data_IF_288819503264
#
_entry.id   IF_288819503264
#
_cell.length_a   1.000
_cell.length_b   1.000
_cell.length_c   1.000
_cell.angle_alpha   90.00
_cell.angle_beta   90.00
_cell.angle_gamma   90.00
#
_symmetry.space_group_name_H-M   'P 1'
#
loop_
_entity.id
_entity.type
_entity.pdbx_description
1 polymer ?
#
# COMPACT_ATOMS: atom_id res chain seq x y z
N UNK A 1 8.46 -39.45 53.36
CA UNK A 1 8.59 -39.43 51.68
C UNK A 1 7.99 -37.76 51.40
N UNK A 2 9.09 -37.05 51.34
CA UNK A 2 8.85 -35.89 51.02
C UNK A 2 9.46 -35.76 49.31
N UNK A 3 8.33 -35.48 48.73
CA UNK A 3 9.07 -35.68 47.16
C UNK A 3 9.62 -33.76 46.84
N UNK A 4 10.83 -33.83 46.51
CA UNK A 4 11.08 -32.12 45.95
C UNK A 4 10.32 -32.27 44.51
N UNK A 5 9.84 -30.82 44.25
CA UNK A 5 9.03 -30.24 43.28
C UNK A 5 10.62 -29.59 42.40
N UNK A 6 10.78 -30.40 41.49
CA UNK A 6 11.59 -30.09 40.47
C UNK A 6 10.61 -28.48 39.74
N UNK A 7 12.13 -27.41 39.94
CA UNK A 7 11.21 -25.84 39.37
C UNK A 7 11.18 -26.12 37.47
N UNK A 8 10.05 -25.68 36.93
CA UNK A 8 9.99 -26.07 35.35
C UNK A 8 10.58 -24.50 35.31
N UNK A 9 11.33 -24.87 34.29
CA UNK A 9 12.23 -23.71 33.41
C UNK A 9 11.60 -23.09 32.87
N UNK A 10 12.05 -22.01 32.11
CA UNK A 10 10.92 -20.85 31.34
C UNK A 10 11.26 -21.65 30.26
N UNK A 11 10.03 -21.61 29.61
CA UNK A 11 9.24 -21.64 28.02
C UNK A 11 10.32 -20.99 27.02
N UNK A 12 11.21 -22.35 26.54
CA UNK A 12 11.67 -21.99 25.06
C UNK A 12 10.97 -21.70 24.00
N UNK A 13 11.20 -20.49 23.86
CA UNK A 13 10.12 -19.62 22.20
C UNK A 13 11.33 -20.36 21.13
N UNK A 14 10.23 -20.45 20.38
CA UNK A 14 11.09 -21.74 19.22
C UNK A 14 11.52 -20.26 18.37
N UNK A 15 12.75 -20.59 17.89
CA UNK A 15 13.75 -20.08 17.24
C UNK A 15 13.14 -19.96 15.88
N UNK A 16 13.25 -18.76 15.79
CA UNK A 16 13.32 -18.11 14.12
C UNK A 16 14.03 -18.90 13.10
N UNK A 17 13.07 -19.54 12.25
CA UNK A 17 13.47 -21.13 11.73
C UNK A 17 14.61 -20.41 10.44
N UNK A 18 16.08 -20.87 11.50
CA UNK A 18 16.76 -21.25 10.56
C UNK A 18 16.40 -22.12 9.29
N UNK A 19 16.46 -20.53 7.95
CA UNK A 19 16.22 -21.28 6.91
C UNK A 19 17.28 -22.13 6.47
N UNK A 20 17.23 -23.29 6.61
CA UNK A 20 18.29 -24.56 6.55
C UNK A 20 18.51 -25.51 4.80
N UNK A 21 19.58 -24.27 4.51
CA UNK A 21 19.76 -24.77 3.03
C UNK A 21 19.49 -24.53 1.81
N UNK A 22 19.24 -22.97 1.80
CA UNK A 22 18.79 -22.74 0.19
C UNK A 22 19.88 -22.57 -0.66
N UNK A 23 20.07 -22.81 -1.63
CA UNK A 23 21.20 -22.76 -2.75
C UNK A 23 21.64 -21.17 -2.70
N UNK A 24 22.95 -21.23 -2.45
CA UNK A 24 23.77 -20.00 -2.31
C UNK A 24 23.69 -18.81 -3.64
N UNK A 25 22.81 -19.08 -3.81
CA UNK A 25 23.22 -18.20 -5.15
C UNK A 25 21.67 -16.91 -5.22
N UNK A 26 21.04 -17.50 -4.81
CA UNK A 26 19.37 -16.45 -5.12
C UNK A 26 18.60 -15.72 -3.89
N UNK A 27 19.46 -14.28 -3.73
CA UNK A 27 18.58 -13.58 -3.01
C UNK A 27 17.12 -13.29 -3.07
N UNK A 28 16.39 -13.39 -2.17
CA UNK A 28 15.06 -12.54 -2.62
C UNK A 28 14.91 -11.28 -2.92
N UNK A 29 13.65 -11.05 -3.43
CA UNK A 29 13.44 -9.74 -4.11
C UNK A 29 11.94 -9.51 -3.53
N UNK A 30 11.97 -8.28 -2.72
CA UNK A 30 10.22 -8.11 -2.67
C UNK A 30 9.58 -7.00 -3.87
N UNK A 31 8.65 -7.42 -4.09
CA UNK A 31 7.75 -6.82 -5.25
C UNK A 31 7.37 -5.77 -4.35
N UNK A 32 7.28 -4.20 -5.37
CA UNK A 32 5.98 -3.21 -5.02
C UNK A 32 5.36 -2.41 -6.19
N UNK A 33 4.37 -1.85 -5.48
CA UNK A 33 3.80 -1.28 -6.80
C UNK A 33 2.89 0.04 -6.33
N UNK A 34 3.28 1.06 -7.29
CA UNK A 34 2.77 2.46 -6.65
C UNK A 34 1.77 2.82 -8.05
N UNK A 35 0.57 3.28 -7.73
CA UNK A 35 -0.13 3.75 -8.78
C UNK A 35 -1.52 4.42 -8.36
N UNK A 36 -2.23 5.28 -9.22
CA UNK A 36 -3.23 6.51 -8.47
C UNK A 36 -4.63 5.94 -9.05
N UNK A 37 -5.51 6.16 -7.95
CA UNK A 37 -7.16 5.82 -8.60
C UNK A 37 -7.40 7.15 -8.83
N UNK A 38 -8.54 6.89 -9.24
CA UNK A 38 -9.58 8.16 -9.84
C UNK A 38 -9.62 9.52 -7.89
N UNK A 39 -10.05 8.40 -7.18
CA UNK A 39 -10.34 9.29 -5.77
C UNK A 39 -9.30 9.66 -5.34
N UNK A 40 -8.18 8.77 -4.77
CA UNK A 40 -7.44 9.01 -3.91
C UNK A 40 -6.02 9.09 -4.37
N UNK A 41 -5.24 9.73 -5.29
CA UNK A 41 -4.21 10.20 -5.95
C UNK A 41 -3.06 9.25 -6.02
N UNK A 42 -1.72 9.59 -5.99
CA UNK A 42 -0.91 8.80 -6.00
C UNK A 42 -0.63 7.97 -4.59
N UNK A 43 -0.51 6.43 -4.41
CA UNK A 43 -0.41 5.59 -3.65
C UNK A 43 0.01 4.43 -3.28
N UNK A 44 0.76 4.02 -2.69
CA UNK A 44 1.44 2.63 -2.47
C UNK A 44 0.61 1.53 -2.11
N UNK A 45 0.81 0.60 -3.04
CA UNK A 45 -0.35 -0.58 -2.89
C UNK A 45 0.15 -1.48 -2.51
N UNK A 46 1.34 -1.94 -2.99
CA UNK A 46 2.21 -2.93 -2.53
C UNK A 46 3.29 -2.72 -2.18
N UNK A 47 4.23 -3.21 -1.17
CA UNK A 47 5.60 -2.92 -0.48
C UNK A 47 6.20 -4.00 0.02
N UNK A 48 7.71 -3.51 0.34
CA UNK A 48 8.14 -4.88 1.37
C UNK A 48 7.59 -5.16 2.15
N UNK A 49 7.12 -6.32 3.06
CA UNK A 49 7.20 -6.39 4.42
C UNK A 49 7.41 -5.61 5.38
N UNK A 50 9.04 -5.55 5.59
CA UNK A 50 9.88 -5.25 6.10
C UNK A 50 9.52 -4.06 6.48
N UNK A 51 9.07 -2.85 5.27
CA UNK A 51 8.89 -1.89 5.13
C UNK A 51 7.57 -1.52 5.97
N UNK A 52 6.54 -2.04 5.31
CA UNK A 52 5.30 -2.08 5.54
C UNK A 52 5.19 -2.26 7.59
N UNK A 53 5.75 -3.50 8.34
CA UNK A 53 5.97 -3.96 9.49
C UNK A 53 6.83 -2.02 10.17
N UNK A 54 7.34 -1.34 9.96
CA UNK A 54 7.74 -0.46 10.17
C UNK A 54 7.40 1.18 9.92
N UNK A 55 6.53 0.95 9.16
CA UNK A 55 5.80 2.21 8.63
C UNK A 55 6.60 3.06 7.75
N UNK A 56 7.32 2.40 6.86
CA UNK A 56 8.48 3.00 6.28
C UNK A 56 8.17 2.66 5.09
N UNK A 57 7.09 2.39 4.59
CA UNK A 57 6.71 2.21 2.96
C UNK A 57 6.93 3.74 2.23
N UNK A 58 6.65 3.98 2.50
CA UNK A 58 6.63 5.93 1.98
C UNK A 58 7.93 6.02 1.22
N UNK A 59 8.58 5.44 2.23
CA UNK A 59 9.88 6.03 1.35
C UNK A 59 10.08 5.19 -0.25
N UNK A 60 9.44 4.42 -0.70
CA UNK A 60 9.53 3.72 -2.12
C UNK A 60 8.78 5.33 -2.98
N UNK A 61 8.13 5.69 -2.78
CA UNK A 61 7.46 7.12 -3.41
C UNK A 61 8.60 8.14 -3.35
N UNK A 62 9.24 8.38 -2.25
CA UNK A 62 10.44 9.33 -2.41
C UNK A 62 11.56 8.71 -3.62
N UNK A 63 11.62 7.43 -3.31
CA UNK A 63 12.76 7.19 -4.22
C UNK A 63 12.95 6.74 -5.65
N UNK A 64 11.24 6.60 -6.52
CA UNK A 64 10.79 6.33 -7.61
C UNK A 64 10.66 7.59 -7.91
N UNK A 65 11.30 7.71 -9.33
CA UNK A 65 11.44 8.66 -9.96
C UNK A 65 11.04 8.62 -11.91
N UNK A 66 10.91 9.13 -12.81
CA UNK A 66 11.09 9.04 -13.88
C UNK A 66 10.14 9.20 -14.82
N UNK A 67 9.80 9.01 -16.06
CA UNK A 67 8.51 9.15 -17.19
C UNK A 67 8.31 8.10 -17.35
N UNK A 68 6.84 7.38 -18.02
CA UNK A 68 6.42 6.38 -18.36
C UNK A 68 7.06 6.06 -20.11
N UNK A 69 7.93 4.51 -19.65
CA UNK A 69 9.00 4.51 -21.05
C UNK A 69 8.79 2.76 -21.33
N UNK A 70 8.64 2.70 -22.03
CA UNK A 70 8.47 1.18 -22.54
C UNK A 70 10.36 0.32 -22.73
N UNK A 71 10.25 -0.25 -22.16
CA UNK A 71 11.78 -1.32 -22.44
C UNK A 71 12.79 -0.15 -21.33
N UNK A 72 12.67 0.10 -20.58
CA UNK A 72 13.64 1.02 -19.59
C UNK A 72 13.31 0.83 -18.35
N UNK A 73 14.17 -0.15 -17.40
CA UNK A 73 14.10 0.31 -16.04
C UNK A 73 15.29 1.02 -15.37
N UNK A 74 14.57 1.68 -14.15
CA UNK A 74 15.52 2.25 -13.67
C UNK A 74 16.42 1.84 -12.11
N UNK A 75 17.63 1.89 -12.25
CA UNK A 75 17.75 1.58 -10.91
C UNK A 75 18.36 2.79 -9.86
N UNK A 76 17.75 2.26 -8.83
CA UNK A 76 18.49 3.40 -7.86
C UNK A 76 18.51 2.76 -6.59
N UNK A 77 19.99 3.30 -6.08
CA UNK A 77 20.16 3.13 -4.33
C UNK A 77 19.90 4.21 -3.59
N UNK A 78 19.18 3.59 -2.57
CA UNK A 78 18.47 4.07 -1.68
C UNK A 78 19.93 4.04 0.18
N UNK A 79 19.89 5.33 0.13
CA UNK A 79 21.26 5.23 1.48
C UNK A 79 20.30 6.05 2.66
N UNK A 80 20.76 5.54 4.08
CA UNK A 80 20.32 5.72 5.08
C UNK A 80 21.38 6.93 5.35
N UNK A 81 21.44 7.91 6.41
CA UNK A 81 22.63 7.97 7.65
C UNK A 81 23.25 6.77 7.96
N UNK A 82 22.73 5.97 8.46
CA UNK A 82 23.34 4.51 8.99
C UNK A 82 24.57 3.77 7.79
N UNK A 83 24.44 2.55 7.72
CA UNK A 83 24.97 1.77 7.31
C UNK A 83 24.63 1.34 5.78
N UNK A 84 23.17 1.47 6.04
CA UNK A 84 22.01 0.85 5.75
C UNK A 84 22.29 1.32 4.24
N UNK A 85 22.12 0.25 2.95
CA UNK A 85 21.46 0.68 1.73
C UNK A 85 20.34 -0.43 0.97
N UNK A 86 19.36 -0.10 0.39
CA UNK A 86 18.29 -0.58 -0.26
C UNK A 86 19.16 -0.52 -1.56
N UNK A 87 18.55 -1.13 -2.07
CA UNK A 87 18.74 -1.42 -4.24
C UNK A 87 16.99 -1.49 -4.45
N UNK A 88 16.90 -0.51 -5.35
CA UNK A 88 15.28 -0.17 -5.77
C UNK A 88 15.39 -0.17 -7.23
N UNK A 89 14.71 -1.09 -7.85
CA UNK A 89 15.05 -1.20 -9.01
C UNK A 89 13.77 -1.64 -9.53
N UNK A 90 12.84 -0.60 -10.54
CA UNK A 90 11.74 -0.11 -11.11
C UNK A 90 11.14 -0.23 -12.82
N UNK A 91 10.60 -0.23 -13.00
CA UNK A 91 9.67 0.48 -14.23
C UNK A 91 8.51 1.78 -14.04
N UNK A 92 8.44 2.42 -14.89
CA UNK A 92 7.10 3.49 -15.28
C UNK A 92 6.99 3.14 -16.28
N UNK A 93 5.33 2.53 -16.33
CA UNK A 93 4.38 2.30 -17.39
C UNK A 93 3.24 3.12 -16.97
N UNK A 94 1.98 2.01 -16.97
CA UNK A 94 0.70 2.97 -17.71
C UNK A 94 -0.14 1.64 -17.17
N UNK A 95 -1.33 1.89 -16.15
CA UNK A 95 -1.98 0.53 -15.82
C UNK A 95 -2.88 0.63 -17.14
N UNK A 96 -2.92 -0.37 -17.67
CA UNK A 96 -3.91 -1.25 -18.40
C UNK A 96 -5.51 -1.32 -18.09
N UNK A 97 -6.34 -1.09 -18.66
CA UNK A 97 -7.98 -1.63 -18.53
C UNK A 97 -7.77 -3.30 -17.89
N UNK A 98 -7.19 -4.26 -18.73
CA UNK A 98 -7.09 -5.74 -18.40
C UNK A 98 -6.82 -5.92 -16.80
N UNK A 99 -5.59 -5.25 -16.42
CA UNK A 99 -4.97 -5.24 -14.53
C UNK A 99 -6.14 -4.59 -13.60
N UNK A 100 -6.74 -3.77 -14.19
CA UNK A 100 -7.89 -3.17 -13.28
C UNK A 100 -9.66 -3.92 -13.55
N UNK A 101 -9.69 -4.92 -14.37
CA UNK A 101 -10.88 -5.16 -15.20
C UNK A 101 -11.88 -4.88 -15.84
N UNK A 102 -10.98 -3.83 -16.96
CA UNK A 102 -11.43 -2.97 -17.84
C UNK A 102 -11.67 -3.14 -18.88
N UNK A 103 -12.62 -3.55 -20.06
CA UNK A 103 -12.47 -3.09 -21.11
C UNK A 103 -12.02 -2.27 -22.09
N UNK A 104 -10.64 -1.74 -21.71
CA UNK A 104 -10.45 -0.61 -21.76
C UNK A 104 -8.40 -0.65 -22.50
N UNK A 105 -7.84 -0.01 -23.40
CA UNK A 105 -6.70 0.25 -23.66
C UNK A 105 -5.89 0.35 -22.36
N UNK A 106 -6.24 1.48 -21.56
CA UNK A 106 -5.98 1.70 -20.42
C UNK A 106 -6.66 1.89 -19.07
N UNK A 107 -6.14 1.89 -17.81
CA UNK A 107 -6.98 2.40 -16.92
C UNK A 107 -7.17 4.22 -16.73
N UNK A 108 -7.82 5.10 -16.88
CA UNK A 108 -7.86 6.33 -16.47
C UNK A 108 -8.12 7.00 -15.62
N UNK A 109 -7.03 8.19 -14.88
CA UNK A 109 -8.05 8.88 -14.20
C UNK A 109 -8.09 10.53 -14.59
N UNK A 110 -9.14 10.53 -15.33
CA UNK A 110 -9.58 11.69 -15.68
C UNK A 110 -10.02 11.38 -17.23
N UNK A 111 -9.01 12.35 -17.74
CA UNK A 111 -8.77 11.75 -19.33
C UNK A 111 -7.12 11.18 -19.37
N UNK A 112 -6.51 11.41 -18.35
CA UNK A 112 -4.97 10.74 -18.31
C UNK A 112 -5.06 9.11 -17.95
N UNK A 113 -4.02 8.52 -18.65
CA UNK A 113 -3.11 7.29 -18.54
C UNK A 113 -2.66 7.48 -16.84
N UNK A 114 -3.88 6.37 -16.29
CA UNK A 114 -3.09 6.05 -14.92
C UNK A 114 -1.79 5.63 -15.24
N UNK A 115 -1.03 6.21 -14.56
CA UNK A 115 0.49 5.19 -14.03
C UNK A 115 0.40 4.41 -13.24
N UNK A 116 1.63 3.70 -13.62
CA UNK A 116 2.08 2.36 -12.82
C UNK A 116 3.50 2.51 -12.78
N UNK A 117 3.62 2.25 -11.26
CA UNK A 117 5.35 2.21 -10.85
C UNK A 117 5.74 0.86 -10.44
N UNK A 118 6.14 0.15 -10.69
CA UNK A 118 5.89 -1.83 -10.05
C UNK A 118 7.73 -1.83 -10.28
N UNK A 119 8.12 -2.57 -9.27
CA UNK A 119 9.36 -2.83 -9.38
C UNK A 119 10.11 -3.63 -8.12
N UNK A 120 10.80 -4.05 -7.19
CA UNK A 120 11.17 -4.84 -6.51
C UNK A 120 12.04 -3.86 -5.66
N UNK A 121 12.25 -3.92 -4.58
CA UNK A 121 13.68 -3.96 -3.21
C UNK A 121 14.51 -5.19 -3.11
N UNK A 122 15.62 -4.94 -3.19
CA UNK A 122 16.82 -5.77 -2.63
C UNK A 122 17.44 -5.27 -1.61
N UNK A 123 17.71 -6.31 -0.97
CA UNK A 123 18.52 -5.54 0.43
C UNK A 123 19.87 -5.78 -0.06
N UNK A 124 20.70 -5.13 1.58
CA UNK A 124 21.78 -4.45 1.45
C UNK A 124 23.65 -5.28 1.02
N UNK A 125 23.32 -6.56 0.13
CA UNK A 125 24.23 -7.24 -0.10
C UNK A 125 24.68 -7.77 -1.74
N UNK A 126 23.76 -7.13 -2.14
CA UNK A 126 23.95 -7.22 -3.79
C UNK A 126 22.77 -6.49 -4.53
N UNK A 127 23.58 -5.89 -5.90
CA UNK A 127 22.96 -5.20 -6.89
C UNK A 127 21.80 -6.19 -7.85
N UNK A 128 20.56 -5.75 -7.85
CA UNK A 128 19.19 -6.96 -8.15
C UNK A 128 20.18 -7.15 -9.13
N UNK A 129 19.39 -8.88 -9.56
CA UNK A 129 19.94 -9.45 -10.96
C UNK A 129 19.12 -8.05 -12.27
N UNK A 130 19.67 -8.51 -13.69
CA UNK A 130 19.46 -8.09 -14.45
C UNK A 130 18.38 -7.71 -14.61
N UNK A 131 17.36 -6.89 -15.16
CA UNK A 131 15.97 -7.00 -15.23
C UNK A 131 15.51 -7.33 -17.10
N UNK A 132 14.75 -8.08 -16.81
CA UNK A 132 14.22 -8.68 -18.20
C UNK A 132 12.86 -8.29 -18.28
N UNK A 133 11.63 -8.63 -19.11
CA UNK A 133 10.24 -8.24 -19.82
C UNK A 133 9.72 -9.27 -18.65
N UNK A 134 10.09 -10.63 -19.03
CA UNK A 134 9.44 -11.83 -18.15
C UNK A 134 9.75 -11.83 -16.31
N UNK A 135 11.00 -10.67 -15.91
CA UNK A 135 10.73 -10.48 -14.36
C UNK A 135 9.69 -9.06 -14.17
N UNK A 136 9.76 -8.39 -15.61
CA UNK A 136 8.42 -7.33 -14.66
C UNK A 136 7.05 -7.82 -15.01
N UNK A 137 6.89 -8.96 -15.94
CA UNK A 137 5.23 -10.07 -15.74
C UNK A 137 5.42 -9.99 -14.61
N UNK A 138 6.56 -10.90 -13.95
CA UNK A 138 6.29 -12.00 -12.81
C UNK A 138 5.85 -10.68 -11.54
N UNK A 139 6.57 -9.13 -11.76
CA UNK A 139 6.68 -8.56 -10.62
C UNK A 139 4.92 -8.11 -10.68
N UNK A 140 4.62 -7.64 -12.26
CA UNK A 140 3.16 -7.13 -12.50
C UNK A 140 2.06 -8.47 -11.72
N UNK A 141 2.40 -9.38 -12.09
CA UNK A 141 1.62 -11.18 -11.83
C UNK A 141 1.03 -10.78 -10.27
N UNK A 142 2.70 -10.70 -9.31
CA UNK A 142 2.80 -10.55 -7.66
C UNK A 142 1.89 -9.31 -7.27
N UNK A 143 1.67 -7.89 -8.25
CA UNK A 143 1.15 -6.74 -7.63
C UNK A 143 0.04 -6.81 -7.83
N UNK A 144 -0.99 -7.79 -9.24
CA UNK A 144 -2.04 -7.34 -9.80
C UNK A 144 -3.16 -7.34 -9.37
N UNK A 145 -3.36 -8.30 -7.83
CA UNK A 145 -4.93 -8.52 -7.43
C UNK A 145 -5.05 -7.50 -6.77
N UNK A 146 -3.65 -7.01 -6.02
CA UNK A 146 -3.73 -5.67 -4.93
C UNK A 146 -3.95 -4.70 -5.84
N UNK A 147 -3.59 -4.04 -6.89
CA UNK A 147 -3.64 -3.21 -7.63
C UNK A 147 -4.73 -2.99 -8.50
N UNK A 148 -5.69 -3.91 -8.31
CA UNK A 148 -7.19 -4.19 -8.67
C UNK A 148 -8.12 -3.64 -7.98
N UNK A 149 -7.77 -4.64 -6.74
CA UNK A 149 -8.44 -4.30 -5.34
C UNK A 149 -8.62 -2.96 -5.36
N UNK A 150 -7.14 -2.54 -5.18
CA UNK A 150 -7.32 -0.78 -4.72
C UNK A 150 -8.02 0.20 -5.78
N UNK A 151 -7.66 -0.04 -7.08
CA UNK A 151 -8.18 0.57 -8.23
C UNK A 151 -9.96 0.77 -8.34
N UNK A 152 -10.36 -0.60 -7.84
CA UNK A 152 -12.34 -0.94 -7.55
C UNK A 152 -12.91 -0.69 -6.43
N UNK A 153 -11.70 -0.26 -5.38
CA UNK A 153 -12.12 0.11 -4.11
C UNK A 153 -13.10 1.83 -4.12
N UNK A 154 -14.26 1.37 -3.68
CA UNK A 154 -14.92 2.91 -3.31
C UNK A 154 -14.66 3.80 -1.82
N UNK A 155 -13.84 3.56 -1.59
CA UNK A 155 -12.88 3.75 -0.10
C UNK A 155 -11.83 5.01 -0.52
N UNK A 156 -12.37 5.70 0.08
CA UNK A 156 -10.78 6.94 0.58
C UNK A 156 -9.72 6.69 1.16
N UNK A 157 -9.91 4.90 1.93
CA UNK A 157 -8.59 4.43 2.75
C UNK A 157 -7.67 2.79 2.37
N UNK A 158 -6.60 2.96 1.73
CA UNK A 158 -6.44 1.59 0.97
C UNK A 158 -5.39 1.56 2.02
N UNK A 159 -5.29 -0.04 2.80
CA UNK A 159 -4.21 -0.12 3.12
C UNK A 159 -3.18 -0.97 2.25
N UNK A 160 -2.17 -0.90 2.39
CA UNK A 160 -0.82 -1.24 2.07
C UNK A 160 -0.74 -2.51 2.41
N UNK A 161 -0.80 -3.45 0.94
CA UNK A 161 0.16 -5.19 0.90
C UNK A 161 0.98 -5.09 1.20
N UNK A 162 1.48 -5.95 1.89
CA UNK A 162 2.54 -6.51 2.25
C UNK A 162 3.27 -7.61 1.11
N UNK A 163 4.54 -7.41 0.51
CA UNK A 163 4.98 -8.28 -0.37
C UNK A 163 6.00 -9.21 0.48
N UNK A 164 6.21 -10.59 -0.05
CA UNK A 164 6.87 -11.35 0.89
C UNK A 164 8.01 -11.32 -0.34
N UNK A 165 9.71 -11.49 0.76
CA UNK A 165 11.07 -12.08 -0.39
C UNK A 165 10.56 -13.32 -1.35
N UNK A 166 11.01 -13.27 -2.64
CA UNK A 166 10.52 -13.98 -3.59
C UNK A 166 11.76 -14.05 -4.77
N UNK A 167 12.03 -15.24 -4.90
CA UNK A 167 13.34 -15.33 -6.04
C UNK A 167 12.41 -15.03 -7.22
N UNK A 168 13.34 -14.30 -7.98
CA UNK A 168 12.50 -13.86 -9.59
C UNK A 168 13.34 -15.19 -10.81
N UNK A 169 12.56 -15.00 -11.83
CA UNK A 169 12.66 -16.16 -12.99
C UNK A 169 14.23 -15.48 -13.28
N UNK A 170 15.02 -16.54 -13.78
CA UNK A 170 16.00 -16.28 -14.37
C UNK A 170 15.71 -16.08 -15.75
N UNK A 171 14.42 -15.84 -16.70
CA UNK A 171 14.45 -15.59 -18.31
C UNK A 171 14.34 -14.68 -18.59
N UNK A 172 13.94 -14.59 -19.85
CA UNK A 172 13.18 -13.09 -20.87
C UNK A 172 14.67 -12.17 -21.61
N UNK A 173 13.99 -11.14 -21.81
CA UNK A 173 14.64 -10.51 -22.97
C UNK A 173 15.04 -9.22 -22.00
N UNK A 174 16.62 -9.10 -22.38
CA UNK A 174 17.15 -7.78 -20.95
C UNK A 174 16.88 -6.68 -21.34
N UNK A 175 16.76 -6.16 -20.22
CA UNK A 175 15.81 -4.51 -20.14
C UNK A 175 17.01 -3.85 -20.27
N UNK A 176 17.05 -1.96 -20.74
CA UNK A 176 18.08 -1.40 -20.58
C UNK A 176 17.78 -0.48 -19.33
N UNK A 177 19.16 -0.60 -18.67
CA UNK A 177 19.27 -0.40 -17.42
C UNK A 177 19.23 1.26 -17.26
N UNK A 178 18.69 2.52 -16.42
CA UNK A 178 19.66 3.53 -16.11
C UNK A 178 19.71 3.67 -14.52
N UNK A 179 20.87 3.54 -14.54
CA UNK A 179 21.60 3.99 -13.08
C UNK A 179 21.60 5.21 -12.70
N UNK A 180 20.63 5.74 -11.76
CA UNK A 180 19.96 7.00 -11.17
C UNK A 180 21.19 7.16 -10.03
N UNK A 181 21.26 8.48 -9.98
CA UNK A 181 21.93 9.16 -9.20
C UNK A 181 21.30 8.32 -7.29
N UNK A 182 22.48 8.17 -5.97
CA UNK A 182 21.67 7.66 -5.56
C UNK A 182 20.89 8.43 -3.95
N UNK A 183 19.79 7.92 -3.57
CA UNK A 183 18.64 8.66 -3.09
C UNK A 183 19.16 8.92 -1.49
N UNK A 184 19.55 10.04 -0.57
CA UNK A 184 19.88 9.79 0.68
C UNK A 184 18.82 10.77 1.59
N UNK A 185 18.28 9.75 2.37
CA UNK A 185 17.19 10.19 3.33
C UNK A 185 18.13 11.13 4.74
N UNK A 186 17.06 11.76 5.52
CA UNK A 186 17.47 12.46 6.82
C UNK A 186 16.73 11.35 7.52
N UNK A 187 16.06 10.55 7.37
CA UNK A 187 15.49 9.39 8.28
C UNK A 187 16.09 8.36 8.49
N UNK A 188 16.80 7.57 9.81
CA UNK A 188 17.26 6.49 10.24
C UNK A 188 16.76 5.65 10.57
N UNK A 189 16.81 4.52 8.75
CA UNK A 189 16.08 3.10 8.73
C UNK A 189 16.65 2.03 9.69
N UNK A 190 17.87 2.28 10.23
CA UNK A 190 18.20 1.37 11.52
C UNK A 190 17.74 2.02 12.89
N UNK A 191 16.88 2.54 13.46
CA UNK A 191 16.43 2.70 14.72
C UNK A 191 15.06 2.44 13.97
N UNK A 192 14.02 2.72 13.28
CA UNK A 192 13.27 2.25 12.09
C UNK A 192 12.69 0.32 12.57
N UNK A 193 14.32 0.05 12.35
CA UNK A 193 13.94 -1.93 11.45
C UNK A 193 14.49 -2.25 13.33
N UNK A 194 15.52 -1.52 13.87
CA UNK A 194 15.44 -2.24 14.97
C UNK A 194 14.78 -1.94 16.40
N UNK A 195 13.61 -0.91 16.09
CA UNK A 195 12.78 -0.54 17.01
C UNK A 195 11.76 -1.49 17.06
N UNK A 196 11.22 -2.48 16.10
CA UNK A 196 10.13 -3.48 16.19
C UNK A 196 9.91 -4.91 15.38
N UNK A 197 10.59 -5.77 16.93
CA UNK A 197 10.47 -7.03 16.96
C UNK A 197 9.04 -7.07 17.26
N UNK A 198 7.94 -6.84 16.55
CA UNK A 198 6.34 -7.18 17.24
C UNK A 198 6.59 -8.38 18.04
N UNK A 199 6.63 -8.16 19.08
CA UNK A 199 6.44 -9.52 20.41
C UNK A 199 4.94 -9.08 20.23
N UNK A 200 4.25 -10.63 19.52
CA UNK A 200 2.89 -10.34 19.61
C UNK A 200 2.46 -9.97 20.67
N UNK A 201 1.25 -8.93 20.78
CA UNK A 201 0.79 -8.50 21.85
C UNK A 201 -0.25 -9.58 22.66
N UNK A 202 1.01 -10.20 24.01
CA UNK A 202 0.32 -10.95 24.99
C UNK A 202 -0.78 -9.97 25.61
N UNK A 203 -2.14 -10.94 24.63
CA UNK A 203 -3.33 -10.56 26.00
C UNK A 203 -3.16 -11.47 27.14
N UNK A 204 -2.59 -10.06 28.03
CA UNK A 204 -3.03 -10.20 29.38
C UNK A 204 -4.30 -10.79 29.25
N UNK A 205 -4.63 -11.64 29.78
CA UNK A 205 -5.95 -12.17 30.40
C UNK A 205 -6.29 -10.77 31.49
N UNK A 206 -7.56 -10.24 31.30
CA UNK A 206 -7.84 -9.32 32.37
C UNK A 206 -8.33 -10.18 33.67
N UNK A 207 -6.91 -9.89 34.77
CA UNK A 207 -7.08 -10.04 36.11
C UNK A 207 -8.18 -9.50 36.83
N UNK A 208 -9.44 -9.78 37.18
CA UNK A 208 -10.50 -8.57 37.60
C UNK A 208 -9.88 -7.90 38.52
N UNK A 209 -10.43 -6.55 37.89
CA UNK A 209 -10.00 -5.74 39.02
C UNK A 209 -11.26 -5.34 39.98
N UNK A 210 -11.81 -4.90 40.72
CA UNK A 210 -13.39 -4.60 41.19
C UNK A 210 -14.18 -2.98 41.39
N UNK A 211 -15.45 -3.40 40.59
CA UNK A 211 -15.32 -1.96 41.03
C UNK A 211 -15.64 -1.14 41.76
N UNK A 212 -15.06 0.40 41.65
CA UNK A 212 -15.01 1.56 42.90
C UNK A 212 -15.70 2.22 41.71
N UNK A 213 -17.08 2.70 42.51
CA UNK A 213 -17.63 3.70 42.20
C UNK A 213 -17.14 5.27 42.89
N UNK A 214 -17.57 6.38 42.17
CA UNK A 214 -17.65 7.48 42.29
C UNK A 214 -18.05 8.50 41.70
N UNK A 215 -19.31 9.26 41.37
CA UNK A 215 -20.00 10.13 41.03
C UNK A 215 -19.04 11.52 41.32
N UNK A 216 -19.25 12.20 40.58
CA UNK A 216 -18.75 13.66 41.05
C UNK A 216 -19.49 14.59 39.19
N UNK A 217 -20.56 15.38 40.03
CA UNK A 217 -21.18 16.43 39.24
C UNK A 217 -20.21 17.46 38.78
N UNK A 218 -20.95 18.64 37.91
CA UNK A 218 -20.16 19.93 37.97
C UNK A 218 -19.28 20.20 36.96
N UNK A 219 -19.40 21.65 36.71
CA UNK A 219 -20.47 22.66 36.26
C UNK A 219 -19.69 23.35 35.08
N UNK A 220 -21.31 23.58 34.22
CA UNK A 220 -21.43 24.90 33.66
C UNK A 220 -20.75 25.94 33.54
N UNK A 221 -19.86 26.97 32.87
CA UNK A 221 -19.56 28.36 32.89
C UNK A 221 -19.28 29.11 31.58
N UNK A 222 -20.58 29.48 30.58
CA UNK A 222 -20.75 30.25 29.60
C UNK A 222 -19.99 31.57 30.13
N UNK A 223 -19.13 32.27 29.37
CA UNK A 223 -18.98 33.85 28.94
C UNK A 223 -18.79 34.04 27.90
N UNK A 224 -19.38 35.41 27.30
CA UNK A 224 -19.30 36.01 26.18
C UNK A 224 -18.01 36.90 26.41
N UNK A 225 -17.46 37.12 25.13
CA UNK A 225 -16.62 38.37 24.93
C UNK A 225 -16.05 38.96 23.82
N UNK A 226 -16.79 39.91 23.25
CA UNK A 226 -15.93 40.81 21.83
C UNK A 226 -14.67 41.35 21.38
N UNK A 227 -14.52 41.25 20.47
CA UNK A 227 -13.67 42.41 19.63
C UNK A 227 -12.56 41.28 18.95
N UNK A 228 -12.93 42.01 17.28
CA UNK A 228 -12.87 43.28 16.57
C UNK A 228 -11.87 42.69 16.16
N UNK A 229 -11.15 42.57 15.15
CA UNK A 229 -9.73 42.48 14.33
C UNK A 229 -9.90 42.51 12.89
N UNK A 230 -10.73 43.67 12.13
CA UNK A 230 -10.50 44.11 10.58
C UNK A 230 -8.94 43.19 10.60
N UNK A 231 -8.96 42.52 9.34
CA UNK A 231 -8.46 41.87 8.07
C UNK A 231 -8.87 41.51 7.07
N UNK A 232 -8.86 42.38 6.15
CA UNK A 232 -8.27 42.75 4.50
C UNK A 232 -8.93 40.94 3.88
N UNK A 233 -10.24 41.81 3.22
CA UNK A 233 -10.46 40.91 1.86
C UNK A 233 -9.58 40.54 0.59
N UNK A 234 -9.16 39.23 1.11
CA UNK A 234 -8.62 38.21 -0.21
C UNK A 234 -9.51 37.91 -1.06
N UNK A 235 -10.19 38.23 -2.10
CA UNK A 235 -10.75 38.04 -3.55
C UNK A 235 -10.66 35.82 -3.46
N UNK A 236 -11.63 35.51 -2.99
CA UNK A 236 -12.22 34.24 -3.01
C UNK A 236 -12.82 33.42 -3.79
N UNK A 237 -12.96 33.85 -5.25
CA UNK A 237 -13.80 33.56 -6.29
C UNK A 237 -14.12 31.85 -6.06
N UNK A 238 -15.50 31.10 -5.74
CA UNK A 238 -15.22 30.04 -5.24
C UNK A 238 -15.25 28.95 -6.66
N UNK A 239 -15.34 28.02 -6.14
CA UNK A 239 -15.17 26.66 -6.57
C UNK A 239 -15.91 25.67 -6.08
N UNK A 240 -16.97 25.85 -5.36
CA UNK A 240 -18.13 25.21 -4.53
C UNK A 240 -19.18 23.82 -5.80
N UNK A 241 -18.72 24.21 -7.10
CA UNK A 241 -19.60 23.55 -7.75
C UNK A 241 -19.24 22.28 -8.15
N UNK A 242 -18.40 21.81 -8.21
CA UNK A 242 -17.95 20.20 -8.84
C UNK A 242 -18.69 19.42 -8.12
N UNK A 243 -18.66 19.10 -6.89
CA UNK A 243 -18.75 17.41 -6.26
C UNK A 243 -20.32 17.25 -6.12
N UNK A 244 -21.72 18.01 -6.66
CA UNK A 244 -22.34 17.79 -6.68
C UNK A 244 -23.45 17.26 -7.78
N UNK A 245 -22.43 16.88 -8.77
CA UNK A 245 -23.02 16.95 -10.55
C UNK A 245 -22.70 14.96 -9.85
N UNK A 246 -21.32 14.93 -9.77
CA UNK A 246 -20.98 13.20 -10.20
C UNK A 246 -22.08 11.89 -9.08
N UNK A 247 -22.21 13.13 -7.98
CA UNK A 247 -23.55 11.93 -6.63
C UNK A 247 -24.91 11.93 -7.52
N UNK A 248 -25.26 12.87 -8.36
CA UNK A 248 -26.98 12.61 -8.71
C UNK A 248 -26.38 11.66 -10.27
N UNK A 249 -25.35 11.51 -11.19
CA UNK A 249 -25.24 10.56 -12.39
C UNK A 249 -25.42 9.37 -11.69
N UNK A 250 -25.26 9.02 -10.37
CA UNK A 250 -24.61 7.66 -9.71
C UNK A 250 -26.43 7.16 -9.39
N UNK A 251 -27.22 8.38 -8.85
CA UNK A 251 -28.22 7.99 -8.32
C UNK A 251 -29.30 7.41 -9.25
N UNK A 252 -29.23 8.38 -10.75
CA UNK A 252 -29.84 7.61 -12.10
C UNK A 252 -29.47 7.04 -12.71
N UNK A 253 -27.96 6.38 -12.58
CA UNK A 253 -27.67 4.95 -12.84
C UNK A 253 -27.95 3.65 -12.28
N UNK A 254 -28.37 3.52 -11.24
CA UNK A 254 -28.75 2.78 -10.25
C UNK A 254 -30.47 2.89 -10.54
N UNK A 255 -31.09 3.44 -10.70
CA UNK A 255 -32.33 3.77 -10.95
C UNK A 255 -33.22 3.10 -12.36
N UNK A 256 -32.15 3.12 -13.20
CA UNK A 256 -32.09 2.50 -14.56
C UNK A 256 -32.10 1.19 -14.46
N UNK A 257 -31.19 0.50 -13.58
CA UNK A 257 -30.94 -0.82 -13.80
C UNK A 257 -31.90 -1.26 -13.01
N UNK A 258 -32.91 -0.97 -12.32
CA UNK A 258 -34.09 -1.68 -10.99
C UNK A 258 -35.03 -1.54 -12.35
N UNK A 259 -35.24 -0.57 -12.76
CA UNK A 259 -36.80 -0.51 -13.74
C UNK A 259 -36.41 -1.54 -14.73
N UNK A 260 -35.19 -1.72 -15.32
CA UNK A 260 -34.48 -2.68 -16.47
C UNK A 260 -34.90 -4.23 -16.01
N UNK A 261 -34.62 -4.24 -14.97
CA UNK A 261 -34.77 -6.10 -13.92
C UNK A 261 -36.26 -6.17 -13.90
N UNK A 262 -36.95 -5.17 -13.55
CA UNK A 262 -38.54 -5.24 -13.30
C UNK A 262 -39.11 -5.74 -14.48
N UNK A 263 -38.76 -4.87 -15.34
CA UNK A 263 -39.38 -5.19 -16.80
C UNK A 263 -38.74 -6.59 -17.25
N UNK A 264 -38.03 -7.67 -17.26
CA UNK A 264 -37.25 -8.67 -17.47
C UNK A 264 -38.07 -9.02 -16.88
N UNK A 265 -38.42 -9.59 -15.76
CA UNK A 265 -38.94 -10.15 -15.01
C UNK A 265 -40.57 -10.69 -15.18
N UNK A 266 -41.48 -8.89 -16.05
CA UNK A 266 -42.70 -9.00 -16.02
C UNK A 266 -42.82 -10.32 -17.45
N UNK A 267 -41.66 -9.83 -18.27
CA UNK A 267 -41.10 -10.17 -19.52
C UNK A 267 -41.45 -12.05 -19.58
N UNK A 268 -40.71 -12.15 -18.50
CA UNK A 268 -40.37 -13.98 -18.55
C UNK A 268 -41.64 -14.36 -18.28
N UNK A 269 -42.77 -14.07 -17.02
CA UNK A 269 -43.78 -14.43 -16.15
C UNK A 269 -45.10 -14.11 -17.87
N UNK A 270 -44.67 -13.18 -18.63
CA UNK A 270 -45.85 -13.60 -19.79
C UNK A 270 -45.44 -14.32 -20.73
N UNK A 271 -44.13 -14.42 -21.25
CA UNK A 271 -43.51 -15.58 -21.82
C UNK A 271 -43.87 -17.52 -21.19
N UNK A 272 -44.47 -17.38 -20.28
CA UNK A 272 -44.84 -18.41 -19.56
C UNK A 272 -46.14 -19.12 -19.15
N UNK A 273 -46.83 -17.66 -19.47
CA UNK A 273 -48.25 -18.11 -19.83
C UNK A 273 -48.93 -18.51 -20.73
#
# INVERSE_FOLDING_TARGET
MTGSAEPLGPPTTPRSGTQKGGDPGVRPVWPFAITRSVDTGFHIVVAPDFLVACDLHHLLSDVVAGEAAEGIAYLRQYRDRGTRRLWVLYRVGHLRGADVGLNTEYALHGTRRTPLVEGVVCDEEGRPPQPTDDFFDWIHGACAESVRAFFTADSGTHPVCASEGAKPPDTGTALRVVEETPYRSERNLQVALAGHHPSPPRFASPAARPARSSSREGVAAAGPGTARGERVDVDRGGHAGCVRRVRLARRLALAAGVVALGLGATLIVVLLR
#
